data_IF_298892494463
#
_entry.id   IF_298892494463
#
_cell.length_a   1.000
_cell.length_b   1.000
_cell.length_c   1.000
_cell.angle_alpha   90.00
_cell.angle_beta   90.00
_cell.angle_gamma   90.00
#
_symmetry.space_group_name_H-M   'P 1'
#
loop_
_entity.id
_entity.type
_entity.pdbx_description
1 polymer ?
#
# COMPACT_ATOMS: atom_id res chain seq x y z
N UNK A 1 -6.80 6.92 -11.54
CA UNK A 1 -7.15 5.63 -12.13
C UNK A 1 -8.96 5.59 -12.87
N UNK A 2 -8.70 4.75 -13.77
CA UNK A 2 -9.74 4.11 -14.14
C UNK A 2 -10.35 3.01 -14.24
N UNK A 3 -9.85 2.39 -13.46
CA UNK A 3 -10.34 0.68 -12.36
C UNK A 3 -12.08 0.49 -12.70
N UNK A 4 -12.34 1.70 -11.84
CA UNK A 4 -13.95 1.87 -11.27
C UNK A 4 -14.76 1.69 -12.78
N UNK A 5 -14.67 3.17 -13.49
CA UNK A 5 -14.72 3.74 -14.73
C UNK A 5 -14.91 2.57 -15.80
N UNK A 6 -13.81 1.90 -15.93
CA UNK A 6 -13.43 0.82 -16.74
C UNK A 6 -14.51 -0.44 -16.71
N UNK A 7 -14.49 -0.84 -15.42
CA UNK A 7 -15.55 -1.91 -14.55
C UNK A 7 -16.99 -1.53 -15.25
N UNK A 8 -17.62 -0.05 -14.62
CA UNK A 8 -18.98 0.39 -15.22
C UNK A 8 -19.06 0.27 -16.74
N UNK A 9 -17.85 0.60 -17.61
CA UNK A 9 -18.12 0.69 -18.86
C UNK A 9 -18.29 -1.12 -19.42
N UNK A 10 -17.81 -1.62 -19.05
CA UNK A 10 -17.79 -3.31 -19.13
C UNK A 10 -18.89 -3.99 -19.21
N UNK A 11 -19.43 -3.62 -17.97
CA UNK A 11 -20.85 -3.95 -17.40
C UNK A 11 -21.90 -2.92 -16.71
N UNK A 12 -21.91 -2.67 -17.74
CA UNK A 12 -23.56 -1.36 -17.57
C UNK A 12 -24.70 -1.94 -17.17
N UNK A 13 -25.27 -2.93 -17.31
CA UNK A 13 -26.28 -3.45 -16.95
C UNK A 13 -26.43 -4.89 -15.91
N UNK A 14 -24.97 -5.00 -15.48
CA UNK A 14 -25.10 -5.62 -14.06
C UNK A 14 -25.50 -5.21 -13.02
N UNK A 15 -26.17 -5.76 -11.97
CA UNK A 15 -26.65 -5.52 -10.95
C UNK A 15 -27.27 -4.13 -10.51
N UNK A 16 -27.55 -3.53 -8.97
CA UNK A 16 -27.76 -2.19 -8.74
C UNK A 16 -25.92 -1.86 -8.71
N UNK A 17 -26.02 -0.54 -9.11
CA UNK A 17 -24.88 0.32 -9.12
C UNK A 17 -24.37 0.41 -7.52
N UNK A 18 -24.83 0.22 -6.50
CA UNK A 18 -24.34 0.34 -4.97
C UNK A 18 -24.06 -1.31 -4.27
N UNK A 19 -24.05 -2.08 -5.34
CA UNK A 19 -23.18 -3.45 -5.34
C UNK A 19 -21.89 -3.25 -5.79
N UNK A 20 -22.40 -2.85 -7.42
CA UNK A 20 -21.07 -2.82 -8.28
C UNK A 20 -19.68 -2.06 -7.14
N UNK A 21 -20.40 -0.57 -6.93
CA UNK A 21 -19.30 0.22 -6.41
C UNK A 21 -19.33 -0.88 -4.86
N UNK A 22 -19.47 -1.64 -4.22
CA UNK A 22 -18.98 -2.15 -3.05
C UNK A 22 -18.16 -3.03 -3.35
N UNK A 23 -18.26 -3.83 -4.34
CA UNK A 23 -17.08 -4.89 -4.98
C UNK A 23 -15.88 -4.06 -5.70
N UNK A 24 -16.12 -3.22 -5.74
CA UNK A 24 -15.09 -2.15 -6.75
C UNK A 24 -14.07 -1.59 -5.62
N UNK A 25 -14.49 -1.02 -4.19
CA UNK A 25 -13.47 -0.64 -3.08
C UNK A 25 -13.26 -1.63 -2.60
N UNK A 26 -13.84 -2.67 -2.00
CA UNK A 26 -13.38 -4.52 -1.76
C UNK A 26 -11.94 -4.75 -2.70
N UNK A 27 -12.47 -4.79 -4.32
CA UNK A 27 -11.11 -4.87 -5.37
C UNK A 27 -9.95 -3.40 -4.94
N UNK A 28 -10.09 -2.28 -5.13
CA UNK A 28 -9.35 -1.47 -4.82
C UNK A 28 -8.50 -1.31 -3.25
N UNK A 29 -8.99 -1.83 -2.12
CA UNK A 29 -8.31 -2.31 -1.12
C UNK A 29 -7.63 -3.31 -0.97
N UNK A 30 -7.86 -4.57 -1.38
CA UNK A 30 -7.20 -5.14 -1.61
C UNK A 30 -6.16 -5.20 -2.41
N UNK A 31 -6.09 -4.62 -3.76
CA UNK A 31 -4.87 -4.11 -4.72
C UNK A 31 -4.30 -3.10 -3.63
N UNK A 32 -4.07 -1.71 -2.55
CA UNK A 32 -3.68 -1.18 -2.14
C UNK A 32 -2.81 -1.95 -0.99
N UNK A 33 -3.72 -2.78 -0.56
CA UNK A 33 -3.09 -3.72 0.12
C UNK A 33 -1.82 -4.13 -0.10
N UNK A 34 -2.12 -4.92 -1.18
CA UNK A 34 -0.87 -5.66 -1.78
C UNK A 34 0.08 -5.33 -2.32
N UNK A 35 0.13 -3.45 -2.51
CA UNK A 35 1.08 -2.53 -2.76
C UNK A 35 1.89 -2.64 -1.62
N UNK A 36 0.98 -2.26 -0.58
CA UNK A 36 1.48 -1.57 1.09
C UNK A 36 2.31 -2.83 1.17
N UNK A 37 2.36 -4.17 1.04
CA UNK A 37 3.11 -5.39 1.16
C UNK A 37 4.20 -5.03 0.77
N UNK A 38 3.93 -4.98 -0.40
CA UNK A 38 5.24 -4.89 -2.09
C UNK A 38 6.04 -3.95 -0.82
N UNK A 39 5.61 -2.27 -0.54
CA UNK A 39 6.50 -1.68 0.02
C UNK A 39 7.50 -2.06 1.13
N UNK A 40 6.43 -2.70 1.80
CA UNK A 40 7.30 -3.28 3.43
C UNK A 40 8.03 -4.36 3.26
N UNK A 41 7.92 -5.23 2.12
CA UNK A 41 9.07 -6.24 1.48
C UNK A 41 9.96 -5.09 1.40
N UNK A 42 10.37 -4.37 0.37
CA UNK A 42 11.42 -3.94 -0.01
C UNK A 42 12.05 -2.72 1.28
N UNK A 43 11.16 -2.04 1.96
CA UNK A 43 11.56 -1.68 3.06
C UNK A 43 12.36 -2.29 4.21
N UNK A 44 11.62 -3.77 4.57
CA UNK A 44 12.07 -4.56 5.66
C UNK A 44 13.29 -5.56 5.06
N UNK A 45 13.28 -6.03 4.40
CA UNK A 45 14.04 -6.72 3.54
C UNK A 45 15.04 -6.61 3.05
N UNK A 46 14.54 -5.72 1.76
CA UNK A 46 15.80 -4.94 0.56
C UNK A 46 16.40 -4.17 1.35
N UNK A 47 16.40 -3.22 2.51
CA UNK A 47 16.46 -1.68 2.65
C UNK A 47 16.38 -0.59 1.61
N UNK A 48 15.59 -1.27 0.41
CA UNK A 48 15.15 -0.01 -0.07
C UNK A 48 14.18 1.33 -0.36
N UNK A 49 14.53 1.83 0.48
CA UNK A 49 13.85 2.95 0.43
C UNK A 49 13.17 3.47 -0.57
N UNK A 50 13.38 3.93 -1.69
CA UNK A 50 13.17 3.98 -2.90
C UNK A 50 12.40 3.21 -3.45
N UNK A 51 12.18 1.84 -3.48
CA UNK A 51 11.47 1.30 -4.27
C UNK A 51 9.93 1.03 -3.39
N UNK A 52 10.80 1.41 -2.21
CA UNK A 52 9.34 0.89 -1.29
C UNK A 52 8.64 2.45 -0.91
N UNK A 53 9.25 3.67 -1.43
CA UNK A 53 8.41 4.63 -1.35
C UNK A 53 7.35 4.78 -2.69
N UNK A 54 7.78 3.79 -3.77
CA UNK A 54 7.03 4.10 -4.89
C UNK A 54 5.63 2.64 -4.94
N UNK A 55 6.22 1.81 -4.02
CA UNK A 55 4.97 1.27 -3.65
C UNK A 55 3.96 1.52 -2.57
N UNK A 56 4.21 2.71 -1.56
CA UNK A 56 3.72 3.06 -0.61
C UNK A 56 2.63 4.49 -1.53
N UNK A 57 3.30 4.88 -2.62
CA UNK A 57 2.73 6.10 -3.16
C UNK A 57 1.78 5.65 -4.05
N UNK A 58 2.04 4.09 -4.57
CA UNK A 58 0.78 3.59 -5.28
C UNK A 58 -0.13 2.97 -4.08
N UNK A 59 -0.20 2.62 -3.10
CA UNK A 59 -0.78 2.15 -2.21
C UNK A 59 -2.03 3.60 -1.75
N UNK A 60 -1.62 4.58 -1.73
CA UNK A 60 -2.23 6.08 -1.31
C UNK A 60 -2.89 6.47 -2.86
N UNK A 61 -3.01 6.32 -3.61
CA UNK A 61 -3.32 6.67 -4.74
C UNK A 61 -4.31 5.77 -5.61
N UNK A 62 -3.95 4.57 -5.01
CA UNK A 62 -5.14 3.29 -5.57
C UNK A 62 -6.33 3.33 -4.38
N UNK A 63 -6.41 3.60 -3.48
CA UNK A 63 -7.51 3.64 -2.08
C UNK A 63 -6.70 4.47 -1.17
N UNK A 64 -7.10 5.97 -1.45
CA UNK A 64 -6.68 6.76 -0.72
C UNK A 64 -7.36 6.94 0.84
N UNK A 65 -8.72 6.45 1.30
CA UNK A 65 -8.75 6.21 1.99
C UNK A 65 -9.16 4.71 2.99
N UNK A 66 -7.85 4.30 2.68
CA UNK A 66 -8.28 2.57 2.85
C UNK A 66 -7.12 2.87 4.33
N UNK A 67 -7.43 2.04 4.79
CA UNK A 67 -6.36 1.61 5.89
C UNK A 67 -4.84 1.60 5.61
N UNK A 68 -5.26 0.60 4.09
CA UNK A 68 -3.66 0.90 3.71
C UNK A 68 -3.07 2.26 3.17
N UNK A 69 -3.39 3.28 3.16
CA UNK A 69 -3.24 4.14 2.63
C UNK A 69 -2.34 4.91 3.94
N UNK A 70 -3.53 4.73 4.85
CA UNK A 70 -2.88 5.90 5.99
C UNK A 70 -1.75 4.75 6.82
N UNK A 71 -1.58 3.13 6.78
CA UNK A 71 -0.52 2.75 6.68
C UNK A 71 0.68 3.01 5.97
N UNK A 72 0.65 3.44 4.53
CA UNK A 72 1.41 3.87 3.78
C UNK A 72 2.28 5.56 4.00
N UNK A 73 0.88 5.77 4.36
CA UNK A 73 1.65 7.41 4.90
C UNK A 73 2.40 7.57 6.33
N UNK A 74 2.12 6.34 6.77
CA UNK A 74 2.73 6.20 8.07
C UNK A 74 4.55 5.72 8.13
N UNK A 75 4.58 4.59 6.61
CA UNK A 75 5.66 3.77 6.37
C UNK A 75 6.55 5.00 5.85
N UNK A 76 5.74 6.17 5.29
CA UNK A 76 6.72 7.17 4.21
C UNK A 76 7.09 8.05 5.08
N UNK A 77 6.38 8.36 6.18
CA UNK A 77 6.82 9.11 7.14
C UNK A 77 8.37 8.67 8.12
N UNK A 78 8.33 7.59 8.46
CA UNK A 78 9.36 6.89 8.98
C UNK A 78 10.36 6.90 8.09
N UNK A 79 10.36 6.44 6.83
CA UNK A 79 11.47 6.78 6.03
C UNK A 79 12.10 8.04 5.88
N UNK A 80 11.29 9.11 5.43
CA UNK A 80 11.50 10.86 5.57
C UNK A 80 11.91 11.06 6.50
N UNK A 81 11.70 10.09 8.33
CA UNK A 81 12.18 10.70 9.18
C UNK A 81 13.75 10.05 9.30
N UNK A 82 13.99 9.04 8.62
CA UNK A 82 15.22 8.09 8.87
C UNK A 82 14.91 6.98 10.07
N UNK A 83 14.03 6.81 10.40
CA UNK A 83 13.65 5.65 10.77
C UNK A 83 13.91 4.14 10.42
N UNK A 84 14.55 3.21 10.81
CA UNK A 84 14.64 2.16 10.06
C UNK A 84 13.96 0.73 10.83
N UNK A 85 13.50 -0.24 10.18
CA UNK A 85 12.36 -0.86 10.23
C UNK A 85 12.96 -2.19 11.12
N UNK A 86 12.07 -2.38 12.18
CA UNK A 86 12.32 -2.88 13.09
C UNK A 86 12.47 -4.70 12.58
N UNK A 87 13.12 -4.90 11.57
CA UNK A 87 13.54 -6.23 11.15
C UNK A 87 14.34 -7.40 12.38
N UNK A 88 14.85 -8.41 11.72
CA UNK A 88 15.39 -9.29 12.57
C UNK A 88 17.05 -8.79 12.29
N UNK A 89 17.22 -8.13 11.30
CA UNK A 89 18.71 -7.31 10.96
C UNK A 89 18.34 -6.08 11.40
N UNK A 90 17.77 -5.63 11.75
CA UNK A 90 17.44 -4.49 12.29
C UNK A 90 18.14 -4.18 13.65
N UNK A 91 17.45 -5.05 14.58
CA UNK A 91 17.38 -5.71 16.06
C UNK A 91 18.53 -6.52 16.19
N UNK A 92 18.82 -6.95 15.37
CA UNK A 92 20.75 -7.49 15.29
C UNK A 92 22.19 -6.60 15.35
N UNK A 93 21.54 -5.68 14.47
CA UNK A 93 22.43 -4.35 14.10
C UNK A 93 22.33 -3.38 15.41
N UNK A 94 21.01 -3.29 15.91
CA UNK A 94 21.05 -2.50 17.46
C UNK A 94 22.01 -3.46 18.13
N UNK A 95 21.74 -4.43 18.31
CA UNK A 95 22.05 -5.35 19.79
C UNK A 95 23.68 -5.31 19.74
N UNK A 96 24.40 -5.67 18.42
CA UNK A 96 25.98 -6.05 18.14
C UNK A 96 26.30 -3.70 18.31
N UNK A 97 25.33 -3.00 18.02
CA UNK A 97 26.27 -1.41 18.25
C UNK A 97 26.06 -1.03 19.16
N UNK A 98 25.60 -1.54 20.32
CA UNK A 98 25.99 -1.41 21.67
C UNK A 98 26.20 -1.61 22.74
#
# INVERSE_FOLDING_TARGET
ISYYEDFLILFPQNSSLGEVESKLVAMEDLLARSRLNLGDFFYNYRSNNTAALVFYNDTITIAPESEAAEEARARIADIEAGVQPTTGASILRGFLAD
#
